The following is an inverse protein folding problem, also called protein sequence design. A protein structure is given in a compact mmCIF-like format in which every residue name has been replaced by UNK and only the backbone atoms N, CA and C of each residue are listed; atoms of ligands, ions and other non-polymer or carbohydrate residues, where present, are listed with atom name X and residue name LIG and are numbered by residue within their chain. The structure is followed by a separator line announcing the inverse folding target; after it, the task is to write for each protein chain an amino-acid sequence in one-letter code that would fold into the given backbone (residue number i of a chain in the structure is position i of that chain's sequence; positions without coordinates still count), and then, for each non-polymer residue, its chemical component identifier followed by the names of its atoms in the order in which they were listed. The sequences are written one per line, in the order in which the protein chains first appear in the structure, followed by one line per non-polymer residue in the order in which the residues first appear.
data_IF_432928898050
#
_entry.id   IF_432928898050
#
_cell.length_a   1.000
_cell.length_b   1.000
_cell.length_c   1.000
_cell.angle_alpha   90.00
_cell.angle_beta   90.00
_cell.angle_gamma   90.00
#
_symmetry.space_group_name_H-M   'P 1'
#
loop_
_entity.id
_entity.type
_entity.pdbx_description
1 polymer ?
#
# COMPACT_ATOMS: atom_id res chain seq x y z
N UNK A 1 -46.48 8.87 19.06
CA UNK A 1 -45.06 9.24 18.96
C UNK A 1 -44.64 10.19 18.33
N UNK A 2 -44.34 11.21 19.41
CA UNK A 2 -43.42 12.59 18.82
C UNK A 2 -41.80 12.23 17.96
N UNK A 3 -42.12 12.03 16.80
CA UNK A 3 -40.79 11.98 16.34
C UNK A 3 -39.48 13.88 16.59
N UNK A 4 -38.68 13.14 17.66
CA UNK A 4 -38.02 14.64 18.15
C UNK A 4 -37.40 15.46 17.12
N UNK A 5 -37.98 16.72 17.10
CA UNK A 5 -36.89 17.16 15.73
C UNK A 5 -35.63 17.07 16.66
N UNK A 6 -35.04 16.69 15.20
CA UNK A 6 -33.66 16.96 15.02
C UNK A 6 -32.66 18.13 15.74
N UNK A 7 -31.96 18.40 16.44
CA UNK A 7 -31.38 19.49 17.02
C UNK A 7 -30.56 20.33 16.08
N UNK A 8 -30.38 19.75 14.82
CA UNK A 8 -30.09 21.05 14.02
C UNK A 8 -30.82 21.10 13.12
N UNK A 9 -32.25 21.72 13.44
CA UNK A 9 -33.25 22.48 12.72
C UNK A 9 -33.07 23.83 11.91
N UNK A 10 -32.49 23.62 10.82
CA UNK A 10 -31.98 25.11 10.46
C UNK A 10 -30.57 25.33 9.97
N UNK A 11 -29.34 24.14 10.07
CA UNK A 11 -28.63 24.43 9.88
C UNK A 11 -28.09 23.26 8.80
N UNK A 12 -27.10 24.11 7.90
CA UNK A 12 -26.79 23.55 7.11
C UNK A 12 -26.16 21.90 7.02
N UNK A 13 -25.55 21.04 6.03
CA UNK A 13 -25.22 19.60 6.39
C UNK A 13 -24.07 19.87 6.78
N UNK A 14 -23.36 20.27 6.23
CA UNK A 14 -21.50 20.32 6.78
C UNK A 14 -21.23 21.62 7.81
N UNK A 15 -22.50 22.37 8.70
CA UNK A 15 -22.30 22.96 9.79
C UNK A 15 -22.75 21.78 10.93
N UNK A 16 -24.09 20.77 10.48
CA UNK A 16 -24.28 20.06 11.33
C UNK A 16 -23.14 18.82 11.51
N UNK A 17 -22.18 18.65 10.33
CA UNK A 17 -21.33 17.86 10.14
C UNK A 17 -20.39 17.95 11.29
N UNK A 18 -20.01 19.34 11.13
CA UNK A 18 -18.98 20.01 11.97
C UNK A 18 -19.13 20.07 13.55
N UNK A 19 -20.43 20.09 14.00
CA UNK A 19 -20.54 19.87 15.67
C UNK A 19 -20.77 18.81 15.89
N UNK A 20 -21.46 17.86 15.09
CA UNK A 20 -21.16 15.84 15.57
C UNK A 20 -20.15 15.74 15.78
N UNK A 21 -19.41 16.43 14.96
CA UNK A 21 -17.52 15.69 14.68
C UNK A 21 -16.61 16.83 16.50
N UNK A 22 -17.04 17.94 16.60
CA UNK A 22 -16.59 17.88 18.38
C UNK A 22 -17.40 17.82 19.05
N UNK A 23 -18.84 17.53 19.12
CA UNK A 23 -18.88 16.88 20.23
C UNK A 23 -18.39 15.31 20.35
N UNK A 24 -18.16 14.72 19.41
CA UNK A 24 -17.95 13.15 19.57
C UNK A 24 -16.35 13.72 20.58
N UNK A 25 -15.64 14.64 20.32
CA UNK A 25 -14.54 14.68 20.86
C UNK A 25 -14.21 15.24 21.92
N UNK A 26 -15.27 16.44 22.62
CA UNK A 26 -16.11 16.28 23.69
C UNK A 26 -16.21 15.60 24.44
N UNK A 27 -16.95 14.32 24.58
CA UNK A 27 -17.45 12.90 24.65
C UNK A 27 -16.29 12.06 25.12
N UNK A 28 -15.37 12.26 23.76
CA UNK A 28 -14.35 11.13 24.11
C UNK A 28 -13.16 11.85 25.33
N UNK A 29 -12.86 12.69 24.83
CA UNK A 29 -11.83 13.70 25.98
C UNK A 29 -12.88 13.88 27.87
N UNK A 30 -13.85 13.72 27.70
CA UNK A 30 -14.54 13.64 29.06
C UNK A 30 -14.66 11.49 29.43
N UNK A 31 -14.47 11.10 28.53
CA UNK A 31 -14.51 9.91 29.02
C UNK A 31 -13.44 9.11 29.21
N UNK A 32 -12.11 9.71 28.17
CA UNK A 32 -10.96 9.76 29.07
C UNK A 32 -10.58 9.84 30.36
N UNK A 33 -10.60 11.17 30.47
CA UNK A 33 -10.74 11.62 32.24
C UNK A 33 -11.61 11.13 33.49
N UNK A 34 -12.78 10.30 32.70
CA UNK A 34 -13.57 9.41 34.11
C UNK A 34 -12.96 8.07 33.72
N UNK A 35 -11.91 7.70 33.00
CA UNK A 35 -11.50 6.35 32.66
C UNK A 35 -12.23 5.65 31.92
N UNK A 36 -13.37 5.82 31.89
CA UNK A 36 -14.09 5.05 30.87
C UNK A 36 -13.88 4.89 29.42
N UNK A 37 -14.08 3.34 28.93
CA UNK A 37 -13.87 2.91 27.86
C UNK A 37 -14.99 3.60 26.74
N UNK A 38 -15.40 3.54 25.67
CA UNK A 38 -16.46 4.49 24.56
C UNK A 38 -16.21 3.32 23.62
N UNK A 39 -17.53 3.10 22.91
CA UNK A 39 -17.68 2.47 22.19
C UNK A 39 -17.86 3.70 20.84
N UNK A 40 -16.77 3.46 20.18
CA UNK A 40 -16.83 4.99 19.19
C UNK A 40 -17.39 4.97 18.16
N UNK A 41 -18.28 3.50 17.46
CA UNK A 41 -19.15 3.53 16.35
C UNK A 41 -20.99 3.58 16.92
N UNK A 42 -20.87 3.28 18.64
CA UNK A 42 -22.22 3.33 19.16
C UNK A 42 -22.31 4.86 18.91
N UNK A 43 -21.21 5.71 19.75
CA UNK A 43 -21.27 7.09 19.75
C UNK A 43 -21.47 8.01 18.31
N UNK A 44 -20.92 7.64 17.35
CA UNK A 44 -20.74 8.42 16.22
C UNK A 44 -22.03 8.08 15.81
N UNK A 45 -22.98 6.45 15.34
CA UNK A 45 -24.41 6.76 15.03
C UNK A 45 -25.27 7.55 15.92
N UNK A 46 -25.39 7.40 17.37
CA UNK A 46 -26.34 8.11 18.50
C UNK A 46 -26.18 9.44 17.68
N UNK A 47 -24.91 10.49 17.52
CA UNK A 47 -24.78 11.91 17.52
C UNK A 47 -25.33 11.91 15.85
N UNK A 48 -24.80 11.39 15.14
CA UNK A 48 -25.08 11.24 13.75
C UNK A 48 -26.91 11.57 13.70
N UNK A 49 -27.60 10.22 14.29
CA UNK A 49 -28.83 10.20 14.96
C UNK A 49 -29.61 11.78 15.13
N UNK A 50 -29.03 12.15 16.05
CA UNK A 50 -29.61 13.25 16.75
C UNK A 50 -29.93 14.57 16.32
N UNK A 51 -28.71 14.84 15.67
CA UNK A 51 -28.61 15.72 14.32
C UNK A 51 -28.94 15.60 13.19
N UNK A 52 -29.60 13.99 12.66
CA UNK A 52 -30.42 13.82 11.65
C UNK A 52 -29.45 13.94 10.66
N UNK A 53 -28.20 13.29 10.65
CA UNK A 53 -27.18 13.17 9.35
C UNK A 53 -27.72 12.09 8.31
N UNK A 54 -27.21 11.67 7.39
CA UNK A 54 -27.45 10.72 6.46
C UNK A 54 -26.34 9.36 6.78
N UNK A 55 -25.44 9.83 7.50
CA UNK A 55 -24.53 9.31 7.40
C UNK A 55 -23.65 9.65 8.75
N UNK A 56 -22.79 8.52 8.74
CA UNK A 56 -21.64 8.87 10.18
C UNK A 56 -20.84 9.38 9.95
N UNK A 57 -19.68 10.48 10.82
CA UNK A 57 -18.54 11.46 9.99
C UNK A 57 -17.74 9.93 10.25
N UNK A 58 -16.75 10.08 9.14
CA UNK A 58 -15.34 9.40 8.81
C UNK A 58 -14.66 9.61 9.81
N UNK A 59 -14.02 8.36 9.92
CA UNK A 59 -12.76 8.30 11.38
C UNK A 59 -11.50 9.10 11.12
N UNK A 60 -11.60 9.56 9.64
CA UNK A 60 -10.51 10.74 8.94
C UNK A 60 -10.84 11.85 9.75
N UNK A 61 -12.14 12.34 9.46
CA UNK A 61 -12.61 13.73 9.65
C UNK A 61 -12.68 13.92 11.31
N UNK A 62 -12.98 13.19 12.00
CA UNK A 62 -13.12 13.45 13.11
C UNK A 62 -11.39 13.24 13.94
N UNK A 63 -10.84 12.24 13.13
CA UNK A 63 -8.90 12.53 13.95
C UNK A 63 -8.37 13.97 13.20
N UNK A 64 -9.02 14.68 11.59
CA UNK A 64 -8.11 15.66 12.03
C UNK A 64 -8.98 17.30 12.11
N UNK A 65 -9.92 16.49 13.20
CA UNK A 65 -11.05 17.95 13.76
C UNK A 65 -10.10 17.75 15.48
N UNK A 66 -9.84 16.50 15.57
CA UNK A 66 -8.59 16.74 17.10
C UNK A 66 -8.12 18.19 17.26
N UNK A 67 -8.32 18.76 18.68
CA UNK A 67 -6.67 20.09 18.77
C UNK A 67 -5.53 19.28 18.86
N UNK A 68 -4.91 20.05 18.88
CA UNK A 68 -3.37 20.35 19.15
C UNK A 68 -2.75 19.51 20.54
N UNK A 69 -3.20 19.92 21.28
CA UNK A 69 -3.52 19.09 22.62
C UNK A 69 -3.60 18.24 23.10
N UNK A 70 -5.04 18.02 22.63
CA UNK A 70 -5.51 16.60 22.28
C UNK A 70 -5.16 15.42 21.62
N UNK A 71 -4.27 15.40 20.79
CA UNK A 71 -3.68 14.79 19.81
C UNK A 71 -3.01 13.40 20.44
N UNK A 72 -2.16 13.94 21.44
CA UNK A 72 -1.42 12.77 22.11
C UNK A 72 -2.12 11.96 22.88
N UNK A 73 -3.70 12.63 23.45
CA UNK A 73 -4.36 11.35 24.02
C UNK A 73 -5.11 10.60 23.31
N UNK A 74 -5.95 11.81 22.32
CA UNK A 74 -6.65 10.74 21.48
C UNK A 74 -6.12 9.97 20.12
N UNK A 75 -5.37 10.44 19.56
CA UNK A 75 -4.75 9.64 18.24
C UNK A 75 -4.74 7.81 18.54
N UNK A 76 -3.95 7.51 19.97
CA UNK A 76 -3.88 6.13 19.92
C UNK A 76 -4.96 5.59 19.97
N UNK A 77 -6.16 6.09 20.82
CA UNK A 77 -7.67 5.55 21.12
C UNK A 77 -8.08 5.68 19.67
N UNK A 78 -7.89 6.69 18.88
CA UNK A 78 -8.62 6.54 17.67
C UNK A 78 -7.72 5.86 16.27
N UNK A 79 -6.51 5.65 16.38
CA UNK A 79 -5.97 4.86 15.24
C UNK A 79 -6.57 3.85 14.80
N UNK A 80 -7.02 3.84 13.65
CA UNK A 80 -7.15 2.36 12.99
C UNK A 80 -6.29 1.52 13.15
N UNK A 81 -6.89 0.35 13.14
CA UNK A 81 -6.09 -0.95 13.15
C UNK A 81 -4.40 -0.54 13.48
N UNK A 82 -4.50 -0.42 14.75
CA UNK A 82 -2.51 -0.20 15.07
C UNK A 82 -2.04 -0.83 14.88
N UNK A 83 -2.38 -2.23 15.13
CA UNK A 83 -1.04 -3.19 14.17
C UNK A 83 -0.44 -3.39 13.18
N UNK A 84 -0.92 -2.72 12.24
CA UNK A 84 -0.57 -2.13 10.96
C UNK A 84 0.63 -1.25 10.71
N UNK A 85 1.25 -0.76 11.71
CA UNK A 85 2.35 0.51 12.20
C UNK A 85 2.73 0.14 13.59
N UNK A 86 2.49 -0.76 14.04
CA UNK A 86 2.80 -1.04 15.74
C UNK A 86 4.33 -1.09 15.68
N UNK A 87 5.08 -1.25 14.78
CA UNK A 87 6.69 -1.53 14.43
C UNK A 87 7.32 -0.37 14.26
N UNK A 88 6.67 1.12 14.00
CA UNK A 88 7.07 2.15 13.61
C UNK A 88 7.23 1.85 12.25
N UNK A 89 6.91 1.33 11.35
CA UNK A 89 7.31 0.99 10.06
C UNK A 89 5.73 1.24 8.78
N UNK A 90 5.93 2.03 7.82
CA UNK A 90 4.59 1.85 6.94
C UNK A 90 4.89 1.30 6.14
N UNK A 91 4.19 -0.05 5.37
CA UNK A 91 3.82 -0.78 4.21
C UNK A 91 3.30 -0.51 3.15
N UNK A 92 3.75 0.15 2.09
CA UNK A 92 3.47 1.19 1.15
C UNK A 92 3.23 0.23 -0.36
N UNK A 93 2.22 -0.87 -0.38
CA UNK A 93 2.38 -1.87 -1.55
C UNK A 93 1.82 -1.35 -2.75
N UNK A 94 2.79 -1.32 -4.00
CA UNK A 94 2.35 -0.64 -5.67
C UNK A 94 2.72 -1.75 -6.45
N UNK A 95 2.11 -1.39 -7.22
CA UNK A 95 1.74 -2.39 -8.81
C UNK A 95 1.85 -1.46 -9.67
N UNK A 96 3.18 -2.42 -10.48
CA UNK A 96 3.75 -1.61 -12.08
C UNK A 96 2.62 -1.76 -12.90
N UNK A 97 2.64 -1.50 -13.87
CA UNK A 97 1.57 -1.35 -15.31
C UNK A 97 1.15 -3.02 -15.84
N UNK A 98 -0.30 -3.46 -15.88
CA UNK A 98 -0.50 -4.52 -16.51
C UNK A 98 0.70 -4.89 -17.50
N UNK A 99 1.07 -6.12 -17.80
CA UNK A 99 1.96 -6.63 -19.03
C UNK A 99 1.92 -8.11 -18.93
N UNK A 100 2.00 -8.75 -19.96
CA UNK A 100 2.49 -10.45 -20.30
C UNK A 100 3.56 -10.59 -19.90
N UNK A 101 3.15 -11.85 -18.87
CA UNK A 101 4.61 -13.19 -17.89
C UNK A 101 5.31 -13.12 -19.53
N UNK A 102 7.13 -13.05 -19.31
CA UNK A 102 7.80 -12.89 -20.58
C UNK A 102 7.48 -14.78 -21.15
N UNK A 103 7.27 -15.70 -20.58
CA UNK A 103 7.55 -16.78 -20.65
C UNK A 103 6.31 -17.51 -21.58
N UNK A 104 5.34 -16.94 -21.66
CA UNK A 104 4.25 -16.87 -22.84
C UNK A 104 5.12 -17.04 -23.89
N UNK A 105 6.22 -16.28 -24.33
CA UNK A 105 6.67 -16.52 -25.68
C UNK A 105 7.46 -17.57 -25.64
N UNK A 106 7.63 -18.49 -24.53
CA UNK A 106 8.62 -19.88 -25.06
C UNK A 106 7.39 -20.86 -24.66
N UNK A 107 6.62 -20.40 -23.98
CA UNK A 107 5.31 -21.97 -23.50
C UNK A 107 4.31 -21.94 -24.27
N UNK A 108 3.79 -20.92 -24.62
CA UNK A 108 2.82 -20.49 -25.23
C UNK A 108 1.78 -19.59 -24.49
N UNK A 109 1.73 -20.00 -23.51
CA UNK A 109 0.67 -19.71 -22.13
C UNK A 109 0.87 -19.36 -20.74
N UNK A 110 0.06 -18.76 -20.37
CA UNK A 110 0.66 -18.68 -18.64
C UNK A 110 0.57 -19.83 -17.86
N UNK A 111 0.81 -19.55 -16.88
CA UNK A 111 1.00 -20.63 -15.64
C UNK A 111 -0.41 -20.96 -15.31
N UNK A 112 -1.08 -22.14 -15.18
CA UNK A 112 -2.25 -22.87 -15.50
C UNK A 112 -3.25 -22.21 -14.42
N UNK A 113 -2.56 -22.07 -13.37
CA UNK A 113 -3.67 -21.14 -12.11
C UNK A 113 -3.26 -20.02 -12.10
N UNK A 114 -2.87 -19.49 -12.64
CA UNK A 114 -2.51 -17.63 -12.62
C UNK A 114 -3.66 -16.73 -13.05
N UNK A 115 -4.72 -16.13 -11.65
CA UNK A 115 -5.49 -15.27 -12.34
C UNK A 115 -5.22 -14.10 -13.26
N UNK A 116 -6.38 -13.85 -14.09
CA UNK A 116 -6.04 -12.23 -14.17
C UNK A 116 -4.75 -11.76 -15.41
N UNK A 117 -4.51 -10.23 -15.28
CA UNK A 117 -3.45 -10.36 -16.34
C UNK A 117 -4.13 -9.38 -17.62
N UNK A 118 -3.38 -9.07 -18.65
CA UNK A 118 -4.11 -8.94 -19.55
C UNK A 118 -4.52 -9.53 -20.92
N UNK A 119 -4.63 -10.86 -20.61
CA UNK A 119 -5.39 -12.02 -21.52
C UNK A 119 -6.20 -12.61 -20.79
N UNK A 120 -6.87 -11.80 -19.58
CA UNK A 120 -7.94 -12.82 -18.74
C UNK A 120 -9.14 -11.64 -18.98
N UNK A 121 -10.19 -11.85 -18.09
CA UNK A 121 -11.73 -11.40 -18.32
C UNK A 121 -11.76 -10.66 -17.74
N UNK A 122 -10.65 -10.21 -16.35
CA UNK A 122 -10.24 -9.04 -15.54
C UNK A 122 -9.78 -7.66 -16.12
N UNK A 123 -10.70 -6.54 -16.40
CA UNK A 123 -10.84 -5.44 -16.52
C UNK A 123 -9.12 -4.53 -16.15
N UNK A 124 -8.26 -4.66 -17.16
CA UNK A 124 -7.03 -3.54 -16.36
C UNK A 124 -6.42 -3.97 -15.02
N UNK A 125 -6.54 -5.55 -14.65
CA UNK A 125 -5.50 -6.45 -13.99
C UNK A 125 -4.35 -6.87 -14.09
N UNK A 126 -3.37 -6.54 -13.19
CA UNK A 126 -2.21 -7.07 -13.26
C UNK A 126 -1.91 -8.93 -13.24
N UNK A 127 -1.04 -9.17 -13.78
CA UNK A 127 -1.06 -10.35 -13.83
C UNK A 127 -0.61 -11.73 -12.28
N UNK A 128 -1.55 -12.46 -11.67
CA UNK A 128 -2.02 -12.91 -10.86
C UNK A 128 -2.96 -12.25 -9.98
N UNK A 129 -3.30 -11.07 -10.31
CA UNK A 129 -4.46 -10.19 -9.59
C UNK A 129 -5.73 -10.13 -10.19
N UNK A 130 -6.43 -10.10 -9.65
CA UNK A 130 -8.11 -9.80 -10.13
C UNK A 130 -8.67 -8.54 -10.15
N UNK A 131 -7.82 -7.50 -9.82
CA UNK A 131 -8.79 -6.15 -9.46
C UNK A 131 -9.32 -5.35 -8.84
N UNK A 132 -9.74 -6.77 -7.53
CA UNK A 132 -10.94 -6.21 -7.04
C UNK A 132 -10.33 -6.54 -5.52
N UNK A 133 -8.96 -6.10 -5.09
CA UNK A 133 -8.05 -6.12 -4.28
C UNK A 133 -7.58 -4.77 -3.46
N UNK A 134 -7.81 -4.34 -2.46
CA UNK A 134 -7.62 -2.99 -1.85
C UNK A 134 -6.09 -2.36 -2.85
N UNK A 135 -5.24 -3.43 -3.13
CA UNK A 135 -3.90 -2.48 -3.43
C UNK A 135 -4.02 -2.77 -5.20
N UNK A 136 -4.71 -3.23 -6.00
CA UNK A 136 -5.43 -3.17 -7.25
C UNK A 136 -6.03 -2.12 -7.42
N UNK A 137 -7.14 -2.15 -6.74
CA UNK A 137 -7.95 -0.97 -6.94
C UNK A 137 -7.26 0.53 -6.84
N UNK A 138 -6.72 0.58 -5.87
CA UNK A 138 -6.17 1.30 -5.87
C UNK A 138 -5.01 1.74 -7.04
N UNK A 139 -4.59 1.26 -7.52
CA UNK A 139 -3.25 1.15 -8.36
C UNK A 139 -4.10 1.20 -9.62
N UNK A 140 -4.98 0.79 -10.10
CA UNK A 140 -6.38 0.80 -11.40
C UNK A 140 -7.03 2.44 -11.05
N UNK A 141 -6.90 2.83 -9.78
CA UNK A 141 -7.64 4.03 -10.24
C UNK A 141 -6.38 5.94 -9.77
N UNK A 142 -4.89 4.76 -9.84
CA UNK A 142 -4.34 5.75 -9.94
C UNK A 142 -3.40 5.62 -11.53
N UNK A 143 -3.82 4.53 -12.04
CA UNK A 143 -3.47 4.33 -13.92
C UNK A 143 -2.31 3.93 -13.89
N UNK A 144 -2.02 2.90 -12.54
CA UNK A 144 -0.56 2.61 -12.07
C UNK A 144 0.63 3.28 -12.00
N UNK A 145 0.34 4.54 -11.97
CA UNK A 145 1.51 5.81 -11.81
C UNK A 145 2.09 5.49 -10.52
N UNK A 146 3.23 5.25 -10.67
CA UNK A 146 3.93 5.22 -9.17
C UNK A 146 4.03 6.31 -8.44
N UNK A 147 4.17 7.58 -8.39
CA UNK A 147 4.39 8.74 -8.01
C UNK A 147 2.47 8.30 -7.04
N UNK A 148 1.64 8.82 -7.54
CA UNK A 148 -0.07 8.95 -7.33
C UNK A 148 0.07 7.88 -6.41
N UNK A 149 0.22 6.71 -6.85
CA UNK A 149 0.09 5.52 -5.74
C UNK A 149 0.74 5.50 -4.69
N UNK A 150 1.98 6.44 -4.32
CA UNK A 150 2.76 6.21 -3.06
C UNK A 150 2.15 7.24 -2.33
N UNK A 151 2.04 8.76 -3.18
CA UNK A 151 1.41 9.38 -2.22
C UNK A 151 -0.15 9.52 -1.51
N UNK A 152 -0.87 9.14 -2.45
CA UNK A 152 -2.16 8.87 -1.84
C UNK A 152 -2.00 7.66 -1.24
N UNK A 153 -0.83 6.93 -0.96
CA UNK A 153 -1.35 6.08 0.20
C UNK A 153 -0.15 6.34 1.22
N UNK A 154 0.67 7.07 1.38
CA UNK A 154 1.22 7.76 2.65
C UNK A 154 0.25 9.05 3.19
N UNK A 155 -0.02 9.95 2.20
CA UNK A 155 -1.50 10.62 2.81
C UNK A 155 -2.61 9.54 3.40
N UNK A 156 -3.16 9.11 2.87
CA UNK A 156 -4.55 8.08 3.39
C UNK A 156 -3.72 7.12 5.43
N UNK A 157 -2.27 7.03 4.90
CA UNK A 157 -1.93 6.63 6.00
C UNK A 157 -2.03 7.44 7.46
N UNK A 158 -1.32 9.11 6.55
CA UNK A 158 -0.92 10.22 7.53
C UNK A 158 -2.20 10.42 8.63
N UNK A 159 -3.60 10.11 7.51
CA UNK A 159 -5.01 10.74 7.95
C UNK A 159 -5.44 9.62 8.90
N UNK A 160 -5.10 8.58 9.00
CA UNK A 160 -5.42 7.43 9.67
C UNK A 160 -5.27 7.82 11.12
N UNK A 161 -3.77 8.54 11.40
CA UNK A 161 -2.70 8.64 12.71
C UNK A 161 -1.86 7.93 12.82
N UNK A 162 -1.47 7.31 11.50
CA UNK A 162 -0.10 6.55 11.32
C UNK A 162 0.81 7.27 11.35
N UNK A 163 2.26 7.14 12.28
CA UNK A 163 3.16 7.57 11.31
C UNK A 163 4.04 6.63 10.01
N UNK A 164 4.27 8.11 9.43
CA UNK A 164 5.14 7.25 7.60
C UNK A 164 6.66 8.20 7.87
N UNK A 165 7.47 8.36 9.58
CA UNK A 165 8.12 8.58 9.31
C UNK A 165 9.40 7.39 8.26
N UNK A 166 9.38 5.97 8.73
CA UNK A 166 9.75 5.32 7.71
C UNK A 166 9.04 4.27 7.07
N UNK A 167 9.28 4.29 5.48
CA UNK A 167 8.24 3.50 4.54
C UNK A 167 9.13 2.60 3.99
N UNK A 168 8.56 1.45 4.14
CA UNK A 168 9.16 0.42 3.29
C UNK A 168 8.15 0.31 1.96
N UNK A 169 8.49 -0.09 1.08
CA UNK A 169 7.45 -0.56 -0.49
C UNK A 169 7.91 -1.87 -0.78
N UNK A 170 6.78 -2.26 -1.24
CA UNK A 170 6.75 -3.56 -1.91
C UNK A 170 5.94 -3.41 -3.31
N UNK A 171 6.70 -3.90 -4.25
CA UNK A 171 6.99 -3.64 -5.57
C UNK A 171 5.62 -5.14 -6.14
N UNK A 172 4.64 -5.24 -6.01
CA UNK A 172 3.72 -6.50 -6.68
C UNK A 172 3.67 -6.13 -8.18
N UNK A 173 3.27 -7.47 -8.68
CA UNK A 173 3.35 -7.99 -10.17
C UNK A 173 3.71 -9.16 -10.21
N UNK A 174 5.17 -9.81 -9.37
CA UNK A 174 5.90 -10.65 -10.02
C UNK A 174 6.57 -10.82 -11.40
N UNK A 175 6.37 -9.96 -12.15
CA UNK A 175 7.52 -10.03 -13.39
C UNK A 175 8.13 -8.63 -13.69
N UNK A 176 7.98 -7.61 -12.70
CA UNK A 176 8.68 -5.88 -12.98
C UNK A 176 9.87 -6.10 -13.54
N UNK A 177 11.11 -6.94 -13.36
CA UNK A 177 11.81 -7.33 -13.60
C UNK A 177 12.26 -7.64 -15.07
N UNK A 178 10.61 -7.85 -15.78
CA UNK A 178 11.11 -8.10 -17.29
C UNK A 178 10.27 -6.89 -17.90
N UNK A 179 10.15 -5.99 -17.50
CA UNK A 179 9.66 -4.76 -18.40
C UNK A 179 11.33 -4.31 -18.69
N UNK A 180 10.71 -2.99 -19.64
CA UNK A 180 12.39 -2.23 -20.19
C UNK A 180 12.51 -1.05 -19.03
N UNK A 181 14.42 -0.94 -19.30
CA UNK A 181 15.19 -0.69 -18.09
C UNK A 181 14.58 0.44 -18.04
N UNK A 182 14.31 1.56 -18.66
CA UNK A 182 13.75 3.29 -18.60
C UNK A 182 12.07 2.91 -17.67
N UNK A 183 11.51 2.43 -17.77
CA UNK A 183 10.51 1.91 -17.51
C UNK A 183 10.80 1.35 -15.52
N UNK A 184 11.62 0.63 -15.73
CA UNK A 184 11.90 0.44 -13.73
C UNK A 184 12.50 1.21 -13.85
N UNK A 185 13.62 2.13 -14.40
CA UNK A 185 14.37 3.42 -13.50
C UNK A 185 13.15 4.23 -13.31
N UNK A 186 12.50 4.50 -14.16
CA UNK A 186 10.57 5.62 -14.00
C UNK A 186 10.36 5.70 -12.92
N UNK A 187 10.06 4.01 -12.73
CA UNK A 187 9.14 3.52 -11.56
C UNK A 187 9.38 3.56 -10.58
N UNK A 188 10.71 3.36 -9.93
CA UNK A 188 11.28 3.52 -9.10
C UNK A 188 11.87 4.84 -8.86
N UNK A 189 12.38 5.48 -9.59
CA UNK A 189 13.05 7.42 -9.11
C UNK A 189 11.10 7.80 -8.91
N UNK A 190 10.29 7.48 -9.24
CA UNK A 190 9.01 8.11 -8.61
C UNK A 190 8.56 7.51 -7.36
N UNK A 191 9.05 5.95 -6.92
CA UNK A 191 8.76 5.73 -5.48
C UNK A 191 9.52 6.75 -4.62
N UNK A 192 10.58 7.20 -4.58
CA UNK A 192 11.60 7.91 -3.80
C UNK A 192 10.74 9.28 -4.06
N UNK A 193 11.01 10.10 -5.33
CA UNK A 193 10.25 11.55 -5.57
C UNK A 193 8.81 11.88 -4.86
N UNK A 194 7.97 10.45 -4.76
CA UNK A 194 6.84 10.78 -3.93
C UNK A 194 6.98 10.96 -2.39
N UNK A 195 8.15 10.36 -1.80
CA UNK A 195 8.42 10.86 -0.52
C UNK A 195 9.63 12.16 -0.15
N UNK A 196 10.49 12.21 -1.28
CA UNK A 196 11.24 13.12 -1.35
C UNK A 196 10.79 14.57 -1.83
N UNK A 197 9.40 14.72 -2.48
CA UNK A 197 9.10 15.55 -2.92
C UNK A 197 9.79 16.93 -4.42
N UNK A 198 11.56 15.68 -4.47
CA UNK A 198 11.57 16.23 -5.75
C UNK A 198 11.74 15.80 -6.93
N UNK A 199 11.96 16.01 -8.02
CA UNK A 199 11.89 15.54 -9.54
C UNK A 199 13.27 15.20 -9.40
N UNK A 200 13.63 13.60 -9.64
CA UNK A 200 14.97 13.65 -10.22
C UNK A 200 14.73 13.13 -11.65
N UNK A 201 16.20 13.19 -12.16
CA UNK A 201 16.48 13.01 -13.72
C UNK A 201 17.01 11.40 -13.75
N UNK A 202 17.32 10.47 -12.76
CA UNK A 202 17.68 8.98 -12.76
C UNK A 202 17.53 8.30 -10.95
N UNK A 203 17.29 7.09 -11.08
CA UNK A 203 17.45 6.59 -9.54
C UNK A 203 18.64 7.10 -8.87
N UNK A 204 19.61 7.14 -9.46
CA UNK A 204 20.42 8.03 -7.90
C UNK A 204 20.38 9.09 -7.42
N UNK A 205 20.06 9.49 -8.57
CA UNK A 205 19.70 11.08 -7.76
C UNK A 205 18.30 11.02 -6.75
N UNK A 206 17.40 10.29 -7.24
CA UNK A 206 16.55 9.80 -6.47
C UNK A 206 16.95 9.47 -5.05
N UNK A 207 17.37 8.50 -4.90
CA UNK A 207 18.03 7.89 -3.71
C UNK A 207 19.14 9.20 -3.07
N UNK A 208 19.86 9.78 -3.49
CA UNK A 208 20.74 10.45 -2.52
C UNK A 208 19.52 11.92 -1.95
N UNK A 209 18.18 12.43 -2.80
CA UNK A 209 17.48 13.38 -2.31
C UNK A 209 16.55 12.12 -1.22
N UNK A 210 16.44 11.31 -1.71
CA UNK A 210 15.04 10.50 -0.14
C UNK A 210 16.32 10.28 1.08
N UNK A 211 17.67 9.87 1.03
CA UNK A 211 18.45 9.94 2.00
C UNK A 211 18.13 11.21 3.07
N UNK A 212 17.81 12.14 2.59
CA UNK A 212 17.91 13.61 3.64
C UNK A 212 16.34 14.02 3.68
N UNK A 213 15.50 12.97 2.92
CA UNK A 213 13.62 12.89 3.30
C UNK A 213 13.56 12.97 4.56
N UNK A 214 12.74 13.76 5.14
CA UNK A 214 12.05 13.22 6.29
C UNK A 214 11.27 12.14 6.80
N UNK A 215 10.32 11.69 5.42
CA UNK A 215 10.18 10.68 5.21
C UNK A 215 10.75 9.21 4.43
N UNK A 216 11.39 8.42 5.11
CA UNK A 216 12.85 7.85 4.74
C UNK A 216 12.09 6.32 3.88
N UNK A 217 12.48 6.05 2.76
CA UNK A 217 12.46 4.74 2.56
C UNK A 217 13.35 3.74 3.16
N UNK A 218 13.32 2.67 3.85
CA UNK A 218 13.85 2.09 4.28
C UNK A 218 13.76 0.45 4.34
N UNK A 219 13.61 0.49 2.87
CA UNK A 219 13.63 -0.69 2.07
C UNK A 219 12.22 -1.13 0.87
N UNK A 220 13.07 -1.98 -0.11
CA UNK A 220 12.52 -1.94 -1.25
C UNK A 220 12.00 -3.81 -1.19
N UNK A 221 11.01 -4.04 -1.28
CA UNK A 221 10.70 -5.35 -1.54
C UNK A 221 9.87 -5.66 -2.93
N UNK A 222 10.90 -6.27 -4.02
CA UNK A 222 10.52 -6.48 -5.01
C UNK A 222 10.32 -8.30 -5.35
N UNK A 223 8.91 -8.14 -5.77
CA UNK A 223 8.56 -9.38 -6.32
C UNK A 223 9.30 -10.07 -7.46
N UNK A 224 9.37 -11.28 -7.63
CA UNK A 224 10.24 -11.54 -8.72
C UNK A 224 10.20 -12.91 -9.03
N UNK A 225 10.39 -13.68 -10.79
CA UNK A 225 10.56 -15.44 -11.13
C UNK A 225 11.84 -15.55 -10.74
N UNK A 226 12.30 -16.93 -10.25
CA UNK A 226 13.76 -17.29 -10.28
C UNK A 226 14.58 -17.14 -12.02
N UNK A 227 13.72 -16.82 -12.70
CA UNK A 227 14.81 -17.24 -14.09
C UNK A 227 15.13 -15.87 -14.42
N UNK A 228 14.47 -14.72 -13.36
CA UNK A 228 15.00 -13.33 -13.24
C UNK A 228 15.82 -12.74 -11.98
N UNK A 229 16.67 -13.53 -11.46
CA UNK A 229 17.33 -13.37 -10.32
C UNK A 229 18.90 -13.70 -10.95
N UNK A 230 19.31 -13.15 -12.02
CA UNK A 230 21.14 -13.54 -12.60
C UNK A 230 21.25 -12.16 -12.22
N UNK A 231 23.07 -12.46 -12.11
CA UNK A 231 23.63 -11.77 -11.67
C UNK A 231 23.48 -9.89 -12.02
N UNK A 232 23.28 -9.67 -13.68
CA UNK A 232 22.78 -8.49 -14.59
C UNK A 232 21.46 -7.96 -13.51
N UNK A 233 20.16 -9.38 -13.44
CA UNK A 233 19.35 -8.59 -12.33
C UNK A 233 19.37 -7.54 -10.85
N UNK A 234 20.37 -9.16 -10.46
CA UNK A 234 20.66 -8.51 -8.97
C UNK A 234 21.67 -7.06 -8.80
N UNK A 235 22.32 -6.98 -10.14
CA UNK A 235 23.01 -5.85 -9.79
C UNK A 235 22.34 -4.20 -10.43
N UNK A 236 20.97 -4.65 -10.98
CA UNK A 236 20.10 -3.44 -11.48
C UNK A 236 19.20 -3.53 -9.92
N UNK A 237 18.82 -4.64 -9.09
CA UNK A 237 18.14 -4.61 -8.03
C UNK A 237 18.84 -3.92 -6.64
N UNK A 238 20.11 -4.02 -6.32
CA UNK A 238 21.03 -3.28 -5.58
C UNK A 238 21.29 -1.86 -6.16
N UNK A 239 21.00 -1.33 -6.98
CA UNK A 239 20.90 0.14 -7.66
C UNK A 239 19.39 0.46 -7.34
N UNK A 240 18.96 -0.21 -7.68
CA UNK A 240 17.38 0.52 -7.32
C UNK A 240 17.17 0.47 -6.14
N UNK A 241 18.36 0.52 -4.41
CA UNK A 241 17.91 0.05 -3.38
C UNK A 241 16.98 -0.85 -2.86
N UNK A 242 16.93 -2.00 -3.75
CA UNK A 242 16.44 -3.07 -3.23
C UNK A 242 16.87 -4.09 -2.23
N UNK A 243 16.08 -4.23 -0.93
CA UNK A 243 16.82 -4.59 0.38
C UNK A 243 16.42 -6.22 0.18
N UNK A 244 14.82 -6.66 -0.35
CA UNK A 244 14.43 -8.35 0.10
C UNK A 244 13.48 -8.68 -1.76
N UNK A 245 13.85 -9.72 -1.68
CA UNK A 245 13.29 -10.55 -3.61
C UNK A 245 12.13 -11.53 -2.54
N UNK A 246 11.08 -11.52 -3.15
CA UNK A 246 10.31 -12.06 -2.99
C UNK A 246 10.22 -13.44 -4.27
N UNK A 247 10.26 -14.62 -4.00
CA UNK A 247 10.61 -15.32 -5.86
C UNK A 247 9.46 -16.13 -5.48
N UNK A 248 8.86 -16.52 -6.72
CA UNK A 248 7.79 -16.70 -6.84
C UNK A 248 7.59 -18.70 -6.94
N UNK A 249 7.87 -19.24 -5.86
CA UNK A 249 8.88 -20.73 -6.09
C UNK A 249 7.88 -21.81 -6.92
N UNK A 250 6.60 -21.45 -5.64
CA UNK A 250 5.22 -21.71 -6.02
C UNK A 250 5.39 -23.72 -6.02
N UNK A 251 5.80 -24.65 -6.21
CA UNK A 251 6.54 -25.52 -5.75
C UNK A 251 8.01 -26.28 -6.06
N UNK A 252 8.50 -27.09 -5.19
CA UNK A 252 9.85 -27.66 -5.62
C UNK A 252 10.06 -29.14 -6.20
N UNK A 253 9.05 -29.81 -6.59
CA UNK A 253 8.93 -30.58 -7.51
C UNK A 253 9.10 -30.23 -9.03
N UNK A 254 9.82 -30.96 -9.48
CA UNK A 254 10.01 -30.32 -11.17
C UNK A 254 8.71 -31.26 -11.87
N UNK A 255 7.95 -31.88 -11.66
CA UNK A 255 7.07 -32.36 -12.02
C UNK A 255 5.82 -31.49 -11.91
N UNK A 256 5.51 -30.99 -10.89
CA UNK A 256 5.00 -30.42 -10.62
C UNK A 256 4.83 -28.57 -11.51
N UNK A 257 6.81 -28.21 -11.28
CA UNK A 257 6.60 -26.72 -11.97
C UNK A 257 6.22 -26.97 -13.46
N UNK A 258 6.54 -28.29 -14.38
CA UNK A 258 6.42 -28.51 -15.76
C UNK A 258 4.77 -28.69 -16.33
N UNK A 259 4.06 -29.74 -15.20
CA UNK A 259 3.19 -30.06 -16.10
C UNK A 259 1.67 -28.72 -15.45
N UNK A 260 2.39 -27.54 -15.07
CA UNK A 260 1.60 -26.26 -14.04
C UNK A 260 2.09 -25.13 -15.08
N UNK A 261 3.15 -25.61 -16.27
CA UNK A 261 3.68 -24.51 -17.10
C UNK A 261 4.17 -23.37 -16.50
N UNK A 262 4.78 -23.50 -15.52
CA UNK A 262 5.33 -22.96 -14.45
C UNK A 262 6.63 -21.57 -15.63
N UNK A 263 7.11 -22.75 -16.14
CA UNK A 263 8.29 -21.41 -17.06
C UNK A 263 9.74 -21.72 -16.43
N UNK A 264 9.86 -22.71 -15.41
CA UNK A 264 11.23 -22.54 -14.52
C UNK A 264 11.36 -23.73 -14.00
N UNK A 265 12.43 -23.96 -14.15
CA UNK A 265 12.78 -25.19 -12.98
C UNK A 265 12.91 -25.17 -11.92
N UNK A 266 13.31 -26.21 -10.41
CA UNK A 266 13.22 -26.31 -9.15
C UNK A 266 14.84 -25.67 -9.00
N UNK A 267 15.79 -26.48 -10.32
CA UNK A 267 17.34 -26.15 -10.33
C UNK A 267 17.55 -24.13 -10.39
N UNK A 268 16.67 -24.08 -11.04
CA UNK A 268 17.12 -22.36 -11.36
C UNK A 268 16.44 -21.72 -10.50
N UNK A 269 15.36 -22.09 -9.30
CA UNK A 269 15.20 -21.40 -7.66
C UNK A 269 16.33 -21.33 -6.92
N UNK A 270 16.80 -22.69 -6.85
CA UNK A 270 18.39 -22.83 -6.11
C UNK A 270 19.03 -22.41 -6.37
N UNK A 271 19.54 -22.19 -7.60
CA UNK A 271 20.29 -20.98 -8.31
C UNK A 271 20.25 -19.58 -7.86
N UNK A 272 19.12 -19.06 -8.06
CA UNK A 272 18.66 -17.77 -7.51
C UNK A 272 18.44 -17.68 -6.53
N UNK A 273 18.20 -18.20 -5.62
CA UNK A 273 18.51 -18.53 -3.69
C UNK A 273 20.32 -18.14 -3.82
N UNK A 274 20.88 -18.81 -4.03
CA UNK A 274 22.31 -18.77 -3.94
C UNK A 274 22.70 -17.57 -4.05
N UNK A 275 22.95 -17.27 -5.56
CA UNK A 275 23.25 -15.62 -6.04
C UNK A 275 22.55 -14.48 -4.92
N UNK A 276 21.16 -14.18 -4.95
CA UNK A 276 20.25 -13.85 -3.70
C UNK A 276 20.98 -13.54 -2.51
N UNK A 277 21.47 -14.45 -1.94
CA UNK A 277 21.59 -14.38 -0.41
C UNK A 277 23.30 -14.15 -0.67
N UNK A 278 24.00 -14.64 -1.72
CA UNK A 278 25.77 -14.04 -1.85
C UNK A 278 25.28 -12.80 -2.27
N UNK A 279 24.53 -11.96 -2.86
CA UNK A 279 24.25 -10.55 -3.11
C UNK A 279 24.28 -9.90 -1.95
N UNK A 280 23.31 -10.35 -0.40
CA UNK A 280 23.10 -10.11 0.42
C UNK A 280 21.61 -9.41 0.51
N UNK A 281 20.38 -10.06 -0.40
CA UNK A 281 19.60 -9.95 0.01
C UNK A 281 18.69 -10.68 0.85
N UNK A 282 17.83 -10.00 1.39
CA UNK A 282 16.44 -10.86 1.91
C UNK A 282 15.82 -11.88 0.73
N UNK A 283 15.81 -13.33 0.92
CA UNK A 283 14.94 -13.96 0.47
C UNK A 283 13.80 -14.97 1.41
#
# INVERSE_FOLDING_TARGET
MTKKKPLGAGLSRDERMLIVVSEIIQELLKAHHEGKDVNLNRLKTRLASNYGLPSAPRLVDIIAAVPHEAKPILLPKLKAKPIRTASGIAVVAVMCKPHRCPHINMTGNICVYCPGGPDSDFEYSTQSYTGYEPTSMRAIRARYDPFLQTRHRVEQLKQLGHSVDKVEFIVMGGTFMCLPEDYRDYFIRNLHDALSGHTSSSVEEAVRYSEKSHTKCIGITIETRPDYCLNRHLSDLLAYGCTRLEIGVQSVYEDVARDTNRGHTVKATCESFQMSKDAGFKV
#
